data_IF_572416725011
#
_entry.id   IF_572416725011
#
_cell.length_a   1.000
_cell.length_b   1.000
_cell.length_c   1.000
_cell.angle_alpha   90.00
_cell.angle_beta   90.00
_cell.angle_gamma   90.00
#
_symmetry.space_group_name_H-M   'P 1'
#
loop_
_entity.id
_entity.type
_entity.pdbx_description
1 polymer ?
#
# COMPACT_ATOMS: atom_id res chain seq x y z
N UNK A 1 -15.48 0.83 -10.98
CA UNK A 1 -14.04 0.54 -11.00
C UNK A 1 -13.95 1.85 -9.64
N UNK A 2 -14.10 1.01 -8.10
CA UNK A 2 -14.40 1.74 -7.16
C UNK A 2 -12.49 2.23 -7.00
N UNK A 3 -11.95 1.49 -6.67
CA UNK A 3 -10.65 2.19 -6.29
C UNK A 3 -10.30 2.88 -7.59
N UNK A 4 -9.85 2.42 -8.34
CA UNK A 4 -9.32 3.38 -9.42
C UNK A 4 -9.59 4.71 -9.21
N UNK A 5 -11.42 5.08 -9.56
CA UNK A 5 -11.96 6.20 -9.35
C UNK A 5 -11.43 6.80 -8.30
N UNK A 6 -11.23 6.51 -7.02
CA UNK A 6 -10.93 7.07 -5.54
C UNK A 6 -9.55 7.32 -5.71
N UNK A 7 -8.76 6.74 -6.32
CA UNK A 7 -7.12 7.16 -6.83
C UNK A 7 -7.02 8.50 -7.89
N UNK A 8 -8.06 8.34 -8.86
CA UNK A 8 -7.80 9.73 -9.48
C UNK A 8 -8.46 10.94 -9.36
N UNK A 9 -7.73 11.71 -9.44
CA UNK A 9 -7.70 13.06 -8.89
C UNK A 9 -7.40 14.34 -9.56
N UNK A 10 -8.66 14.94 -10.40
CA UNK A 10 -8.34 15.98 -11.21
C UNK A 10 -7.84 15.46 -12.75
N UNK A 11 -8.30 13.87 -13.16
CA UNK A 11 -7.77 13.48 -14.34
C UNK A 11 -6.38 12.99 -13.63
N UNK A 12 -5.66 12.67 -12.40
CA UNK A 12 -4.15 12.28 -12.59
C UNK A 12 -4.01 11.25 -11.20
N UNK A 13 -3.47 10.23 -11.39
CA UNK A 13 -2.97 9.90 -10.65
C UNK A 13 -2.65 10.22 -9.23
N UNK A 14 -3.42 10.24 -8.09
CA UNK A 14 -2.68 10.83 -7.06
C UNK A 14 -2.75 9.91 -5.71
N UNK A 15 -1.58 9.14 -5.10
CA UNK A 15 -1.11 8.22 -4.25
C UNK A 15 -0.77 8.59 -3.12
N UNK A 16 -1.78 9.69 -2.11
CA UNK A 16 -1.62 9.89 -1.28
C UNK A 16 -1.80 9.07 0.15
N UNK A 17 -0.26 8.44 0.57
CA UNK A 17 -0.19 8.00 1.65
C UNK A 17 -0.59 8.62 3.14
N UNK A 18 -0.88 9.40 3.21
CA UNK A 18 -2.03 9.84 4.26
C UNK A 18 -3.61 9.48 4.51
N UNK A 19 -3.70 9.01 3.26
CA UNK A 19 -5.46 8.39 2.95
C UNK A 19 -5.05 7.20 3.56
N UNK A 20 -6.37 6.58 4.03
CA UNK A 20 -6.71 5.27 5.20
C UNK A 20 -6.54 4.10 3.43
N UNK A 21 -7.40 4.37 2.62
CA UNK A 21 -7.35 3.67 1.54
C UNK A 21 -6.23 3.31 0.87
N UNK A 22 -5.22 4.11 0.54
CA UNK A 22 -4.25 4.38 -0.38
C UNK A 22 -2.79 3.77 0.68
N UNK A 23 -2.95 4.14 2.12
CA UNK A 23 -1.83 3.41 3.10
C UNK A 23 -2.50 2.19 2.75
N UNK A 24 -3.97 1.65 3.42
CA UNK A 24 -4.51 0.04 3.55
C UNK A 24 -4.06 -0.75 2.48
N UNK A 25 -4.23 0.21 1.17
CA UNK A 25 -3.98 -0.73 0.20
C UNK A 25 -3.19 -1.11 -0.28
N UNK A 26 -1.81 -0.35 -0.82
CA UNK A 26 -0.82 -0.03 -1.07
C UNK A 26 0.26 -1.19 -0.17
N UNK A 27 1.00 -2.08 -0.96
CA UNK A 27 2.09 -3.04 -0.52
C UNK A 27 3.13 -2.61 -0.58
N UNK A 28 3.95 -2.15 -1.93
CA UNK A 28 5.09 -1.53 -1.85
C UNK A 28 4.61 -0.48 -2.47
N UNK A 29 5.49 0.77 -2.17
CA UNK A 29 6.05 1.61 -3.13
C UNK A 29 7.24 2.15 -3.05
N UNK A 30 8.32 2.62 -4.13
CA UNK A 30 9.53 3.34 -4.14
C UNK A 30 10.90 2.01 -3.55
N UNK A 31 10.73 1.21 -3.89
CA UNK A 31 11.01 -0.05 -3.26
C UNK A 31 11.27 -0.50 -1.96
N UNK A 32 10.43 0.08 -0.86
CA UNK A 32 9.98 -0.90 0.35
C UNK A 32 8.80 -0.96 0.54
N UNK A 33 8.48 -2.25 1.52
CA UNK A 33 7.46 -2.53 2.04
C UNK A 33 6.63 -1.66 2.72
N UNK A 34 5.60 -1.08 2.48
CA UNK A 34 4.34 -0.45 2.91
C UNK A 34 3.35 -0.41 4.00
N UNK A 35 2.80 -1.68 3.68
CA UNK A 35 1.68 -2.25 4.49
C UNK A 35 2.48 -3.47 5.41
N UNK A 36 1.75 -2.81 6.67
CA UNK A 36 2.30 -3.13 8.07
C UNK A 36 2.02 -4.65 8.04
N UNK A 37 1.05 -5.52 7.50
CA UNK A 37 1.04 -6.72 7.66
C UNK A 37 1.21 -7.54 7.02
N UNK A 38 2.21 -7.13 5.74
CA UNK A 38 2.95 -7.65 4.86
C UNK A 38 4.00 -7.52 5.37
N UNK A 39 4.84 -6.88 6.10
CA UNK A 39 5.95 -6.70 6.75
C UNK A 39 6.02 -7.67 7.61
N UNK A 40 4.86 -7.73 9.18
CA UNK A 40 4.92 -8.27 9.87
C UNK A 40 5.22 -9.89 9.21
N UNK A 41 3.96 -10.41 7.88
CA UNK A 41 4.14 -11.90 7.71
C UNK A 41 5.43 -12.34 7.22
N UNK A 42 6.31 -11.29 6.80
CA UNK A 42 7.54 -11.71 5.70
C UNK A 42 8.47 -11.82 6.91
N UNK A 43 8.13 -11.12 8.18
CA UNK A 43 9.05 -10.99 9.54
C UNK A 43 9.21 -12.16 10.08
N UNK A 44 7.75 -12.88 10.60
CA UNK A 44 8.00 -14.12 10.85
C UNK A 44 7.70 -15.42 9.62
N UNK A 45 8.21 -15.42 8.63
CA UNK A 45 8.66 -16.01 7.87
C UNK A 45 10.00 -16.25 7.65
N UNK A 46 10.97 -15.41 7.85
CA UNK A 46 11.98 -14.87 7.83
C UNK A 46 12.57 -15.66 9.31
N UNK A 47 12.01 -15.64 10.63
CA UNK A 47 12.04 -15.95 11.91
C UNK A 47 12.39 -17.66 11.85
N UNK A 48 11.58 -18.27 10.70
CA UNK A 48 10.89 -19.37 10.91
C UNK A 48 11.92 -20.38 9.91
N UNK A 49 12.51 -19.84 9.03
CA UNK A 49 13.60 -20.17 8.41
C UNK A 49 15.04 -20.93 8.69
#
# INVERSE_FOLDING_TARGET
STLLEYLIKEGELNLDFADDIASSTCITHGGEIRNARVQEALNQMAVNA
#
